data_IF_983249240882
#
_entry.id   IF_983249240882
#
_cell.length_a   1.000
_cell.length_b   1.000
_cell.length_c   1.000
_cell.angle_alpha   90.00
_cell.angle_beta   90.00
_cell.angle_gamma   90.00
#
_symmetry.space_group_name_H-M   'P 1'
#
loop_
_entity.id
_entity.type
_entity.pdbx_description
1 polymer ?
#
# COMPACT_ATOMS: atom_id res chain seq x y z
N UNK A 1 39.66 -35.17 4.11
CA UNK A 1 39.06 -34.05 2.77
C UNK A 1 37.47 -34.22 3.84
N UNK A 2 37.14 -33.41 4.37
CA UNK A 2 35.28 -33.81 5.19
C UNK A 2 34.78 -32.28 5.82
N UNK A 3 35.14 -31.16 4.88
CA UNK A 3 35.12 -30.21 5.25
C UNK A 3 33.98 -29.36 4.34
N UNK A 4 33.27 -30.17 3.27
CA UNK A 4 32.76 -29.00 2.59
C UNK A 4 31.34 -29.33 2.78
N UNK A 5 30.34 -30.49 3.47
CA UNK A 5 28.87 -30.36 3.56
C UNK A 5 28.40 -30.12 4.71
N UNK A 6 28.80 -30.23 5.77
CA UNK A 6 28.45 -29.23 7.39
C UNK A 6 28.62 -27.58 6.78
N UNK A 7 29.24 -26.93 6.04
CA UNK A 7 29.15 -25.74 6.24
C UNK A 7 28.19 -25.27 5.19
N UNK A 8 27.62 -26.13 4.01
CA UNK A 8 26.36 -25.70 3.67
C UNK A 8 25.30 -25.70 4.37
N UNK A 9 25.10 -27.02 5.22
CA UNK A 9 24.04 -26.80 6.00
C UNK A 9 24.00 -26.06 6.87
N UNK A 10 25.10 -25.14 7.69
CA UNK A 10 24.73 -24.04 8.95
C UNK A 10 24.75 -22.77 8.24
N UNK A 11 24.74 -22.73 6.80
CA UNK A 11 24.65 -21.38 5.91
C UNK A 11 23.03 -21.09 5.86
N UNK A 12 22.41 -22.09 5.64
CA UNK A 12 20.75 -22.49 5.02
C UNK A 12 19.88 -21.47 6.42
N UNK A 13 19.86 -21.76 7.57
CA UNK A 13 19.32 -20.60 8.49
C UNK A 13 19.85 -19.65 8.50
N UNK A 14 21.16 -19.09 8.30
CA UNK A 14 21.80 -18.03 8.41
C UNK A 14 21.21 -17.21 7.44
N UNK A 15 20.65 -17.95 6.19
CA UNK A 15 20.04 -16.92 4.72
C UNK A 15 18.61 -16.65 5.08
N UNK A 16 18.14 -17.24 5.95
CA UNK A 16 16.36 -17.33 6.26
C UNK A 16 16.32 -15.64 7.43
N UNK A 17 17.55 -15.62 8.26
CA UNK A 17 17.26 -14.70 8.93
C UNK A 17 17.21 -13.12 8.69
N UNK A 18 17.78 -13.21 7.27
CA UNK A 18 17.81 -11.94 6.33
C UNK A 18 16.47 -11.17 5.71
N UNK A 19 15.47 -12.13 6.22
CA UNK A 19 13.81 -11.75 5.29
C UNK A 19 13.29 -11.30 6.58
N UNK A 20 13.46 -11.04 7.96
CA UNK A 20 12.63 -10.09 9.04
C UNK A 20 13.34 -8.79 8.77
N UNK A 21 13.96 -8.48 8.10
CA UNK A 21 14.42 -7.08 7.97
C UNK A 21 14.36 -5.94 6.79
N UNK A 22 13.93 -6.49 5.83
CA UNK A 22 13.45 -5.72 4.82
C UNK A 22 12.59 -4.02 4.71
N UNK A 23 13.59 -3.53 5.32
CA UNK A 23 12.72 -1.78 4.46
C UNK A 23 12.71 -1.67 3.18
N UNK A 24 12.20 -1.11 2.39
CA UNK A 24 11.85 -0.98 1.34
C UNK A 24 11.92 0.85 1.16
N UNK A 25 12.64 1.40 -0.31
CA UNK A 25 12.22 2.96 -0.46
C UNK A 25 10.96 3.12 0.00
N UNK A 26 10.36 4.09 0.44
CA UNK A 26 8.96 4.46 0.08
C UNK A 26 8.63 5.47 -0.76
N UNK A 27 7.90 5.38 -1.51
CA UNK A 27 7.49 5.46 -3.59
C UNK A 27 6.02 5.67 -3.32
N UNK A 28 5.01 6.42 -3.27
CA UNK A 28 3.71 6.92 -3.41
C UNK A 28 3.67 6.34 -4.65
N UNK A 29 2.41 4.97 -4.81
CA UNK A 29 2.47 4.51 -6.02
C UNK A 29 2.21 5.89 -7.46
N UNK A 30 1.72 5.52 -8.17
CA UNK A 30 1.86 6.20 -9.42
C UNK A 30 0.17 6.50 -9.67
N UNK A 31 0.00 7.66 -9.81
CA UNK A 31 -1.65 7.59 -10.15
C UNK A 31 -2.12 7.12 -10.93
N UNK A 32 -3.77 6.57 -10.24
CA UNK A 32 -4.49 5.50 -10.99
C UNK A 32 -5.30 6.08 -12.20
N UNK A 33 -5.18 6.38 -13.29
CA UNK A 33 -6.48 6.44 -14.46
C UNK A 33 -7.91 6.20 -13.92
N UNK A 34 -8.93 7.52 -14.05
CA UNK A 34 -10.04 7.59 -13.60
C UNK A 34 -10.99 7.19 -15.30
N UNK A 35 -11.64 6.28 -15.41
CA UNK A 35 -12.03 5.96 -16.12
C UNK A 35 -13.50 7.28 -16.96
N UNK A 36 -13.69 7.67 -17.89
CA UNK A 36 -14.83 8.86 -18.41
C UNK A 36 -15.66 8.82 -17.71
N UNK A 37 -16.74 9.47 -17.79
CA UNK A 37 -18.15 9.39 -17.03
C UNK A 37 -18.44 8.92 -15.77
N UNK A 38 -17.44 8.49 -15.11
CA UNK A 38 -17.25 8.54 -13.29
C UNK A 38 -17.39 9.99 -13.14
N UNK A 39 -18.58 10.50 -12.14
CA UNK A 39 -18.45 11.42 -11.21
C UNK A 39 -17.57 10.62 -9.19
N UNK A 40 -17.34 11.87 -9.10
CA UNK A 40 -16.49 12.06 -7.95
C UNK A 40 -17.00 11.01 -6.40
N UNK A 41 -18.55 10.69 -6.60
CA UNK A 41 -19.10 9.92 -5.82
C UNK A 41 -19.04 8.88 -6.04
N UNK A 42 -19.33 7.90 -7.13
CA UNK A 42 -18.54 6.43 -7.73
C UNK A 42 -17.16 6.26 -7.97
N UNK A 43 -16.33 6.84 -8.32
CA UNK A 43 -14.79 7.30 -7.50
C UNK A 43 -14.42 7.17 -6.40
N UNK A 44 -15.09 7.47 -5.39
CA UNK A 44 -15.36 7.76 -4.00
C UNK A 44 -15.47 6.17 -3.56
N UNK A 45 -16.54 5.39 -4.13
CA UNK A 45 -17.14 4.37 -4.27
C UNK A 45 -16.35 3.10 -4.59
N UNK A 46 -15.88 3.33 -5.71
CA UNK A 46 -14.17 2.32 -6.01
C UNK A 46 -13.34 2.18 -5.34
N UNK A 47 -13.07 3.88 -4.26
CA UNK A 47 -11.82 3.67 -3.02
C UNK A 47 -12.00 3.10 -1.86
N UNK A 48 -13.32 3.33 -1.60
CA UNK A 48 -13.90 2.75 -0.21
C UNK A 48 -14.18 1.30 -0.49
N UNK A 49 -14.07 0.52 -1.74
CA UNK A 49 -14.89 -0.72 -1.85
C UNK A 49 -13.47 -1.36 -1.51
N UNK A 50 -12.22 -0.66 -2.61
CA UNK A 50 -11.17 -1.19 -2.42
C UNK A 50 -9.86 -1.28 -0.92
N UNK A 51 -10.30 -0.10 -0.19
CA UNK A 51 -10.02 -0.23 1.43
C UNK A 51 -10.54 -0.84 1.98
N UNK A 52 -12.37 -1.74 2.45
CA UNK A 52 -12.79 -1.83 3.03
C UNK A 52 -12.32 -3.83 2.54
N UNK A 53 -12.37 -3.89 1.39
CA UNK A 53 -11.93 -5.42 0.91
C UNK A 53 -10.45 -6.05 1.13
N UNK A 54 -9.74 -4.61 1.67
CA UNK A 54 -8.21 -5.43 1.97
C UNK A 54 -8.16 -4.94 3.57
N UNK A 55 -9.19 -4.57 4.42
CA UNK A 55 -9.65 -4.32 5.87
C UNK A 55 -9.05 -2.53 6.50
N UNK A 56 -8.92 -2.20 5.35
CA UNK A 56 -8.63 -0.78 5.63
C UNK A 56 -9.33 0.19 6.49
N UNK A 57 -9.48 0.50 7.81
CA UNK A 57 -10.82 1.02 8.44
C UNK A 57 -10.84 2.64 7.67
N UNK A 58 -11.57 3.19 6.98
CA UNK A 58 -11.90 4.59 6.94
C UNK A 58 -12.12 5.16 7.93
N UNK A 59 -10.93 6.33 8.18
CA UNK A 59 -11.19 6.98 9.46
C UNK A 59 -11.64 8.43 9.18
N UNK A 60 -11.92 8.95 7.92
CA UNK A 60 -12.32 10.42 7.46
C UNK A 60 -12.46 10.24 6.15
N UNK A 61 -13.78 11.20 5.75
CA UNK A 61 -14.36 10.77 4.54
C UNK A 61 -14.84 12.63 3.93
N UNK A 62 -14.52 13.05 2.69
CA UNK A 62 -14.12 14.49 2.33
C UNK A 62 -14.97 14.01 0.66
N UNK A 63 -15.00 15.53 0.06
CA UNK A 63 -15.62 15.26 -1.21
C UNK A 63 -14.82 14.59 -2.42
N UNK A 64 -13.20 14.76 -1.70
CA UNK A 64 -12.50 14.55 -3.00
C UNK A 64 -11.31 13.56 -2.37
N UNK A 65 -11.18 13.89 -0.91
CA UNK A 65 -10.35 12.29 -0.28
C UNK A 65 -11.41 11.60 1.17
N UNK A 66 -10.02 10.34 0.79
CA UNK A 66 -10.86 9.23 2.00
C UNK A 66 -9.68 9.47 2.55
N UNK A 67 -9.64 9.57 4.10
CA UNK A 67 -8.26 8.88 4.79
C UNK A 67 -8.72 7.36 5.45
N UNK A 68 -7.51 6.56 5.23
CA UNK A 68 -7.41 5.61 6.01
C UNK A 68 -7.14 4.79 6.73
N UNK A 69 -7.04 4.16 7.50
CA UNK A 69 -5.43 3.17 8.25
C UNK A 69 -5.80 2.01 8.53
N UNK A 70 -5.05 1.15 8.33
CA UNK A 70 -4.55 -0.17 8.56
C UNK A 70 -3.65 -0.98 9.56
N UNK A 71 -4.45 -1.53 11.01
CA UNK A 71 -3.84 -1.64 12.46
C UNK A 71 -3.83 -3.24 12.45
N UNK A 72 -2.62 -3.42 13.47
CA UNK A 72 -2.71 -4.37 14.40
C UNK A 72 -2.10 -4.19 15.65
N UNK A 73 -2.35 -5.15 16.76
CA UNK A 73 -1.80 -4.59 18.13
C UNK A 73 -0.40 -4.16 17.96
N UNK A 74 0.54 -4.69 17.29
CA UNK A 74 2.02 -4.46 16.85
C UNK A 74 1.93 -2.95 16.08
N UNK A 75 1.30 -2.83 15.05
CA UNK A 75 1.87 -1.20 14.52
C UNK A 75 0.30 -1.08 13.12
N UNK A 76 0.41 0.15 13.08
CA UNK A 76 -0.23 0.96 12.21
C UNK A 76 0.28 1.72 11.09
N UNK A 77 -0.59 1.51 9.90
CA UNK A 77 -0.44 2.71 8.92
C UNK A 77 -1.05 3.15 8.59
N UNK A 78 -0.99 4.77 8.17
CA UNK A 78 -2.17 5.42 7.84
C UNK A 78 -1.87 6.44 6.57
N UNK A 79 -2.56 6.24 5.84
CA UNK A 79 -2.80 6.64 4.33
C UNK A 79 -3.47 7.76 4.20
N UNK A 80 -3.61 8.77 2.85
CA UNK A 80 -5.05 9.40 2.23
C UNK A 80 -4.93 8.89 0.89
N UNK A 81 -6.33 8.63 0.40
CA UNK A 81 -5.99 8.58 -0.87
C UNK A 81 -7.09 9.83 -1.64
N UNK A 82 -6.61 10.40 -2.44
CA UNK A 82 -7.34 11.48 -3.05
C UNK A 82 -7.40 11.08 -4.33
N UNK A 83 -8.80 11.72 -4.93
CA UNK A 83 -9.36 11.81 -5.87
C UNK A 83 -10.10 12.45 -6.72
N UNK A 84 -9.94 12.75 -7.66
CA UNK A 84 -10.95 13.66 -8.98
C UNK A 84 -11.30 12.62 -10.03
N UNK A 85 -12.35 13.46 -11.17
CA UNK A 85 -12.47 12.82 -12.52
C UNK A 85 -11.76 12.29 -13.44
N UNK A 86 -10.33 12.05 -12.67
CA UNK A 86 -9.61 12.10 -13.66
C UNK A 86 -8.44 11.36 -13.09
N UNK A 87 -8.15 11.30 -11.69
CA UNK A 87 -6.95 9.71 -11.25
C UNK A 87 -7.34 9.57 -9.75
N UNK A 88 -6.86 8.90 -9.22
CA UNK A 88 -6.46 8.66 -7.89
C UNK A 88 -5.14 8.30 -7.45
N UNK A 89 -5.09 9.41 -6.59
CA UNK A 89 -3.82 9.13 -5.64
C UNK A 89 -3.81 8.70 -4.19
N UNK A 90 -2.72 7.58 -4.07
CA UNK A 90 -2.38 6.89 -2.80
C UNK A 90 -1.23 7.74 -2.52
N UNK A 91 -1.28 8.64 -0.83
CA UNK A 91 -0.53 8.94 -0.19
C UNK A 91 -0.27 8.42 1.29
N UNK A 92 1.41 8.23 1.79
CA UNK A 92 1.45 7.54 2.51
C UNK A 92 1.04 8.72 3.89
N UNK A 93 0.67 8.80 4.80
CA UNK A 93 0.50 9.68 6.03
C UNK A 93 1.05 9.38 6.93
N UNK A 94 1.72 8.62 7.86
CA UNK A 94 2.01 7.93 8.92
C UNK A 94 2.31 7.04 9.59
N UNK A 95 2.45 6.38 9.99
CA UNK A 95 2.98 4.88 10.51
C UNK A 95 3.20 4.52 12.44
N UNK A 96 3.23 3.66 12.61
CA UNK A 96 3.87 3.21 14.15
C UNK A 96 4.38 1.99 13.75
N UNK A 97 5.67 1.63 14.03
CA UNK A 97 6.25 0.08 13.92
C UNK A 97 6.15 -0.37 12.77
N UNK A 98 6.14 0.31 11.82
CA UNK A 98 6.43 0.09 10.13
C UNK A 98 8.30 0.51 10.02
N UNK A 99 8.92 0.79 10.79
CA UNK A 99 10.23 0.78 10.23
C UNK A 99 10.49 2.29 9.95
N UNK A 100 9.47 3.29 9.47
CA UNK A 100 9.48 4.66 8.82
C UNK A 100 10.94 5.06 9.67
N UNK A 101 11.32 5.60 8.78
CA UNK A 101 12.94 6.19 8.50
C UNK A 101 13.39 7.55 7.23
N UNK A 102 13.58 8.82 7.92
CA UNK A 102 14.45 9.67 6.50
C UNK A 102 16.04 9.26 6.58
N UNK A 103 16.36 8.91 5.58
CA UNK A 103 17.85 8.95 5.61
C UNK A 103 18.21 10.65 4.96
N UNK A 104 19.78 10.88 5.60
CA UNK A 104 20.39 11.99 5.66
C UNK A 104 20.22 13.00 3.94
N UNK A 105 20.14 11.86 2.91
CA UNK A 105 20.16 12.21 1.41
C UNK A 105 18.42 12.71 1.51
N UNK A 106 17.51 12.59 1.82
CA UNK A 106 16.66 12.36 2.35
C UNK A 106 15.31 11.60 1.71
N UNK A 107 15.98 10.31 1.33
CA UNK A 107 15.88 9.05 1.02
C UNK A 107 14.83 8.69 1.86
N UNK A 108 13.26 8.12 1.93
CA UNK A 108 12.44 7.42 2.58
C UNK A 108 12.26 6.56 2.98
N UNK A 109 12.54 5.39 4.17
CA UNK A 109 12.23 4.33 3.83
C UNK A 109 10.98 3.71 5.02
N UNK A 110 10.69 2.87 4.72
CA UNK A 110 9.49 1.65 5.38
C UNK A 110 9.97 0.43 5.16
N UNK A 111 8.80 0.08 6.04
CA UNK A 111 8.92 -2.15 6.03
C UNK A 111 8.31 -2.53 4.68
N UNK A 112 9.10 -3.67 3.72
CA UNK A 112 8.30 -3.76 2.91
C UNK A 112 7.29 -4.47 2.63
N UNK A 113 6.58 -4.87 3.32
CA UNK A 113 5.18 -5.12 3.29
C UNK A 113 4.43 -3.78 2.95
N UNK A 114 4.57 -2.58 3.35
CA UNK A 114 3.87 -1.76 3.53
C UNK A 114 3.78 -1.15 2.09
N UNK A 115 4.76 -1.22 0.84
CA UNK A 115 4.91 -1.28 -0.88
C UNK A 115 3.76 -2.45 -1.56
N UNK A 116 4.03 -3.61 -0.92
CA UNK A 116 3.08 -4.76 -1.34
C UNK A 116 1.71 -4.18 -0.96
N UNK A 117 0.91 -3.81 0.44
CA UNK A 117 -0.31 -3.41 0.55
C UNK A 117 -0.59 -2.37 0.05
N UNK A 118 0.52 -1.25 -1.01
CA UNK A 118 -0.33 0.05 -1.34
C UNK A 118 -0.20 -0.65 -3.34
N UNK A 119 0.37 -1.57 -3.74
CA UNK A 119 0.41 -2.08 -5.18
C UNK A 119 -0.81 -2.66 -4.92
N UNK A 120 -1.23 -3.36 -4.31
CA UNK A 120 -2.37 -4.19 -4.05
C UNK A 120 -3.37 -3.52 -4.14
N UNK A 121 -3.37 -2.61 -3.31
CA UNK A 121 -4.61 -1.37 -2.90
C UNK A 121 -4.96 -0.65 -4.09
N UNK A 122 -4.06 -0.09 -5.04
CA UNK A 122 -3.88 0.43 -6.18
C UNK A 122 -4.26 -0.32 -7.58
N UNK A 123 -4.41 -1.57 -7.59
CA UNK A 123 -4.68 -2.85 -8.25
C UNK A 123 -6.21 -3.09 -8.03
N UNK A 124 -6.75 -2.97 -6.99
CA UNK A 124 -7.98 -3.09 -6.63
C UNK A 124 -8.64 -1.96 -6.90
N UNK A 125 -8.45 -0.52 -6.32
CA UNK A 125 -9.08 0.23 -6.92
C UNK A 125 -8.71 0.45 -8.44
N UNK A 126 -8.38 0.40 -9.34
CA UNK A 126 -8.36 0.35 -10.65
C UNK A 126 -9.72 -0.77 -10.84
N UNK A 127 -9.69 -2.06 -10.77
CA UNK A 127 -10.46 -2.75 -10.99
C UNK A 127 -11.97 -2.56 -10.43
N UNK A 128 -12.21 -2.19 -9.12
CA UNK A 128 -13.19 -1.19 -8.79
C UNK A 128 -13.72 -0.03 -9.94
N UNK A 129 -13.20 0.74 -10.16
CA UNK A 129 -13.33 2.13 -11.25
C UNK A 129 -14.12 1.22 -12.20
N UNK A 130 -13.37 0.40 -13.00
CA UNK A 130 -13.72 -0.56 -14.54
C UNK A 130 -15.06 -1.31 -14.35
N UNK A 131 -15.24 -2.25 -12.84
CA UNK A 131 -16.53 -2.17 -12.83
C UNK A 131 -17.81 -1.31 -13.00
N UNK A 132 -17.58 0.06 -11.79
CA UNK A 132 -18.44 0.88 -11.97
C UNK A 132 -18.86 1.39 -13.07
N UNK A 133 -18.05 1.77 -13.93
CA UNK A 133 -18.07 2.47 -15.30
C UNK A 133 -19.26 1.27 -16.07
N UNK A 134 -18.46 0.11 -16.26
CA UNK A 134 -19.12 -0.42 -16.68
C UNK A 134 -20.88 -1.03 -16.49
N UNK A 135 -21.17 -0.79 -15.57
CA UNK A 135 -22.54 -0.45 -14.91
C UNK A 135 -23.45 0.98 -14.87
N UNK A 136 -22.43 1.94 -15.12
CA UNK A 136 -23.02 2.88 -15.34
C UNK A 136 -23.41 3.84 -16.92
N UNK A 137 -23.09 3.03 -17.60
CA UNK A 137 -23.35 3.13 -18.85
C UNK A 137 -24.32 2.19 -19.37
#
# INVERSE_FOLDING_TARGET
MFHSRFVLVLLLPLLLLTMAFRQSPLVDPAPIAVPAGLNGVQVGKAVKGALLGRGWTVTDQQTSSISAQLSRDEWVAKIRVDFDARQVQIRYVDSKNLKYEVKRDGTRLIHSNYMGWMQYLSGDIGRNLELISATAG
#
